data_IF_334883339131
#
_entry.id   IF_334883339131
#
_cell.length_a   1.000
_cell.length_b   1.000
_cell.length_c   1.000
_cell.angle_alpha   90.00
_cell.angle_beta   90.00
_cell.angle_gamma   90.00
#
_symmetry.space_group_name_H-M   'P 1'
#
loop_
_entity.id
_entity.type
_entity.pdbx_description
1 polymer ?
#
# COMPACT_ATOMS: atom_id res chain seq x y z
N UNK A 1 3.96 -0.38 -5.84
CA UNK A 1 1.98 0.50 -5.40
C UNK A 1 1.38 -0.48 -5.62
N UNK A 2 0.89 -1.52 -4.51
CA UNK A 2 0.23 -2.07 -4.70
C UNK A 2 -1.62 -2.11 -4.88
N UNK A 3 -1.91 -0.53 -4.63
CA UNK A 3 -2.94 -0.09 -5.17
C UNK A 3 -2.69 0.34 -6.61
N UNK A 4 -1.90 0.44 -7.41
CA UNK A 4 -2.01 0.61 -9.23
C UNK A 4 -2.13 -0.39 -9.74
N UNK A 5 -1.19 -1.25 -9.10
CA UNK A 5 -1.24 -2.49 -9.49
C UNK A 5 -2.33 -3.88 -9.48
N UNK A 6 -3.11 -3.52 -8.50
CA UNK A 6 -4.57 -4.07 -8.06
C UNK A 6 -5.42 -3.61 -9.16
N UNK A 7 -5.80 -2.09 -9.00
CA UNK A 7 -6.58 -1.13 -10.23
C UNK A 7 -6.08 -1.63 -11.60
N UNK A 8 -5.13 -1.38 -11.74
CA UNK A 8 -4.34 -1.95 -13.44
C UNK A 8 -4.93 -3.49 -13.57
N UNK A 9 -4.78 -4.48 -12.79
CA UNK A 9 -5.40 -5.74 -12.82
C UNK A 9 -6.54 -5.87 -13.17
N UNK A 10 -7.75 -5.16 -11.96
CA UNK A 10 -8.86 -4.86 -11.77
C UNK A 10 -9.50 -4.49 -13.26
N UNK A 11 -8.84 -3.24 -14.09
CA UNK A 11 -9.06 -3.05 -15.14
C UNK A 11 -9.01 -3.86 -16.44
N UNK A 12 -8.17 -5.10 -16.50
CA UNK A 12 -8.07 -6.10 -17.69
C UNK A 12 -6.90 -5.78 -18.32
N UNK A 13 -6.23 -4.90 -18.14
CA UNK A 13 -4.62 -4.96 -19.01
C UNK A 13 -3.50 -5.91 -18.73
N UNK A 14 -3.06 -6.58 -19.67
CA UNK A 14 -2.28 -7.93 -19.71
C UNK A 14 -1.11 -7.00 -20.44
N UNK A 15 -0.54 -6.24 -20.74
CA UNK A 15 0.37 -5.88 -22.04
C UNK A 15 1.46 -4.15 -21.21
N UNK A 16 2.48 -4.19 -21.34
CA UNK A 16 3.20 -3.08 -20.71
C UNK A 16 3.11 -1.97 -21.01
N UNK A 17 2.23 -2.06 -22.16
CA UNK A 17 1.79 -0.69 -22.72
C UNK A 17 0.68 -0.11 -21.88
N UNK A 18 0.04 -0.71 -20.74
CA UNK A 18 -0.82 0.20 -19.96
C UNK A 18 0.20 1.22 -19.05
N UNK A 19 1.53 0.26 -18.75
CA UNK A 19 2.43 1.37 -17.83
C UNK A 19 2.71 2.10 -18.55
N UNK A 20 3.26 2.54 -20.01
CA UNK A 20 3.41 3.69 -21.03
C UNK A 20 2.39 4.52 -20.94
N UNK A 21 1.31 4.08 -21.02
CA UNK A 21 0.00 5.16 -20.86
C UNK A 21 -0.16 5.82 -19.53
N UNK A 22 0.08 4.91 -18.51
CA UNK A 22 -0.12 5.77 -17.21
C UNK A 22 1.14 6.67 -16.48
N UNK A 23 2.53 6.22 -17.20
CA UNK A 23 3.42 7.31 -16.92
C UNK A 23 3.43 8.63 -17.64
N UNK A 24 2.51 8.57 -19.37
CA UNK A 24 2.68 9.62 -20.03
C UNK A 24 1.82 10.35 -19.20
N UNK A 25 0.53 10.08 -18.98
CA UNK A 25 -0.85 10.68 -18.29
C UNK A 25 -0.06 11.07 -16.89
N UNK A 26 0.62 10.77 -16.11
CA UNK A 26 1.47 11.43 -14.87
C UNK A 26 2.06 12.41 -15.51
N UNK A 27 2.78 11.90 -16.16
CA UNK A 27 3.83 13.11 -16.88
C UNK A 27 2.77 14.59 -17.43
N UNK A 28 1.71 14.00 -18.38
CA UNK A 28 1.08 15.38 -18.34
C UNK A 28 0.29 15.72 -17.41
N UNK A 29 -0.29 15.28 -16.59
CA UNK A 29 -0.88 15.70 -15.09
C UNK A 29 0.26 16.96 -14.43
N UNK A 30 1.23 16.18 -14.72
CA UNK A 30 2.72 17.31 -13.69
C UNK A 30 2.61 18.50 -14.62
N UNK A 31 2.93 18.46 -15.85
CA UNK A 31 2.74 19.84 -16.65
C UNK A 31 1.49 20.86 -16.54
N UNK A 32 0.38 20.10 -16.64
CA UNK A 32 -0.67 20.49 -16.81
C UNK A 32 -1.26 21.05 -15.46
N UNK A 33 -1.35 20.43 -13.84
CA UNK A 33 -1.55 20.25 -12.81
C UNK A 33 -0.76 20.61 -11.56
N UNK A 34 0.36 21.78 -12.40
CA UNK A 34 1.62 21.35 -10.83
C UNK A 34 1.02 22.79 -10.45
N UNK A 35 0.52 24.06 -11.13
CA UNK A 35 -0.06 24.69 -10.77
C UNK A 35 -1.40 24.33 -9.15
N UNK A 36 -2.31 23.70 -9.95
CA UNK A 36 -3.00 23.24 -8.99
C UNK A 36 -2.87 22.27 -7.66
N UNK A 37 -1.62 21.55 -7.95
CA UNK A 37 -1.31 20.82 -6.89
C UNK A 37 -0.52 21.25 -5.84
N UNK A 38 0.58 22.58 -6.14
CA UNK A 38 1.33 23.05 -5.28
C UNK A 38 0.89 23.80 -4.07
N UNK A 39 -0.76 23.78 -4.24
CA UNK A 39 -1.80 24.34 -2.92
C UNK A 39 -2.32 23.35 -2.11
N UNK A 40 -1.98 21.96 -2.72
CA UNK A 40 -2.44 21.32 -1.74
C UNK A 40 -1.58 20.83 0.00
N UNK A 41 -2.70 21.03 0.67
CA UNK A 41 -2.27 20.67 2.21
C UNK A 41 -1.63 19.31 2.25
N UNK A 42 -0.92 19.10 3.26
CA UNK A 42 -0.12 18.09 3.25
C UNK A 42 -1.58 17.14 4.45
N UNK A 43 -2.80 17.66 4.86
CA UNK A 43 -3.55 17.18 4.85
C UNK A 43 -4.48 16.53 4.24
N UNK A 44 -4.66 17.03 2.87
CA UNK A 44 -4.98 15.77 2.14
C UNK A 44 -4.11 14.54 1.51
N UNK A 45 -3.27 14.78 1.29
CA UNK A 45 -1.98 13.86 1.06
C UNK A 45 -2.53 12.63 2.35
N UNK A 46 -2.19 12.84 3.39
CA UNK A 46 -2.25 12.29 4.57
C UNK A 46 -3.71 11.15 4.64
N UNK A 47 -4.63 12.29 4.15
CA UNK A 47 -6.37 11.51 4.14
C UNK A 47 -6.39 10.37 3.00
N UNK A 48 -5.25 10.94 1.78
CA UNK A 48 -5.35 9.62 0.65
C UNK A 48 -4.89 8.25 1.04
N UNK A 49 -3.68 9.01 1.63
CA UNK A 49 -2.86 7.62 2.10
C UNK A 49 -3.81 6.66 3.44
N UNK A 50 -4.09 7.34 4.06
CA UNK A 50 -5.35 7.10 4.87
C UNK A 50 -6.30 6.09 4.57
N UNK A 51 -7.10 6.65 3.51
CA UNK A 51 -8.20 6.03 2.35
C UNK A 51 -7.55 5.16 2.05
N UNK A 52 -6.55 4.50 1.73
CA UNK A 52 -6.07 3.33 0.85
C UNK A 52 -5.39 2.06 2.05
N UNK A 53 -5.46 2.16 3.28
CA UNK A 53 -5.44 1.44 4.11
C UNK A 53 -6.18 0.12 4.55
N UNK A 54 -8.00 1.02 4.67
CA UNK A 54 -8.43 -0.29 4.76
C UNK A 54 -8.42 -1.54 3.68
N UNK A 55 -8.31 -1.55 2.77
CA UNK A 55 -8.61 -2.87 1.85
C UNK A 55 -6.97 -3.63 2.27
N UNK A 56 -6.09 -3.09 2.74
CA UNK A 56 -4.15 -3.20 3.05
C UNK A 56 -4.71 -4.37 4.85
N UNK A 57 -5.31 -3.86 5.42
CA UNK A 57 -5.73 -4.63 7.02
C UNK A 57 -6.56 -5.63 6.72
N UNK A 58 -6.00 -6.88 6.57
CA UNK A 58 -6.93 -8.26 6.66
C UNK A 58 -7.12 -8.60 7.61
N UNK A 59 -7.80 -8.16 8.50
CA UNK A 59 -8.18 -8.38 10.19
C UNK A 59 -8.52 -9.77 9.84
N UNK A 60 -8.98 -10.94 9.11
CA UNK A 60 -9.90 -11.84 9.03
C UNK A 60 -8.91 -13.19 9.46
N UNK A 61 -7.31 -12.79 8.07
CA UNK A 61 -6.80 -13.20 8.08
C UNK A 61 -6.01 -13.93 9.75
N UNK A 62 -5.64 -12.29 10.22
CA UNK A 62 -5.24 -13.00 11.64
C UNK A 62 -6.19 -13.36 12.99
N UNK A 63 -7.36 -13.44 12.63
CA UNK A 63 -7.98 -14.23 13.50
C UNK A 63 -7.85 -15.48 12.90
N UNK A 64 -7.81 -15.83 11.95
CA UNK A 64 -7.60 -17.08 11.12
C UNK A 64 -6.34 -17.92 11.66
N UNK A 65 -5.55 -17.39 11.14
CA UNK A 65 -4.07 -17.75 12.19
C UNK A 65 -4.08 -18.04 13.31
N UNK A 66 -4.92 -16.90 14.27
CA UNK A 66 -4.64 -17.63 15.93
C UNK A 66 -5.34 -18.82 15.78
N UNK A 67 -6.21 -19.17 15.00
CA UNK A 67 -6.96 -20.51 15.43
C UNK A 67 -6.51 -21.82 14.68
N UNK A 68 -5.28 -21.86 14.08
CA UNK A 68 -5.27 -22.37 13.20
C UNK A 68 -3.56 -22.71 13.51
N UNK A 69 -2.44 -21.66 13.98
CA UNK A 69 -0.78 -22.42 14.23
C UNK A 69 -0.83 -21.34 15.14
N UNK A 70 -0.34 -21.66 16.10
CA UNK A 70 -0.38 -20.29 17.84
C UNK A 70 1.25 -19.30 17.14
N UNK A 71 2.09 -20.68 16.37
CA UNK A 71 3.66 -19.98 16.57
C UNK A 71 3.33 -19.25 15.38
N UNK A 72 2.83 -19.54 14.48
CA UNK A 72 2.70 -18.03 13.57
C UNK A 72 1.83 -16.90 13.69
N UNK A 73 1.20 -16.83 14.32
CA UNK A 73 0.61 -15.62 15.09
C UNK A 73 1.53 -14.62 15.90
N UNK A 74 2.36 -15.81 16.87
CA UNK A 74 3.03 -14.73 17.30
C UNK A 74 4.11 -14.31 16.61
N UNK A 75 4.72 -15.12 15.66
CA UNK A 75 5.54 -14.59 14.29
C UNK A 75 4.99 -13.43 14.04
N UNK A 76 4.14 -13.44 13.60
CA UNK A 76 3.11 -12.01 12.90
C UNK A 76 2.84 -10.95 14.09
N UNK A 77 2.84 -11.35 15.29
CA UNK A 77 2.83 -10.17 16.37
C UNK A 77 4.21 -9.41 16.82
N UNK A 78 5.10 -10.29 16.13
CA UNK A 78 6.88 -10.19 16.90
C UNK A 78 7.22 -9.31 15.66
N UNK A 79 6.63 -9.38 13.83
CA UNK A 79 7.02 -8.79 13.38
C UNK A 79 6.01 -7.44 13.16
N UNK A 80 4.88 -7.26 13.62
CA UNK A 80 4.22 -6.18 13.44
C UNK A 80 4.81 -5.10 14.85
N UNK A 81 4.68 -5.69 15.67
CA UNK A 81 5.90 -5.05 16.89
C UNK A 81 7.22 -4.35 16.14
N UNK A 82 7.97 -5.58 15.81
CA UNK A 82 9.19 -5.26 15.38
C UNK A 82 9.19 -4.25 14.73
N UNK A 83 8.26 -3.72 13.09
CA UNK A 83 8.22 -2.84 12.26
C UNK A 83 7.81 -1.59 12.97
N UNK A 84 6.67 -1.55 14.32
CA UNK A 84 6.35 -0.31 14.46
C UNK A 84 7.33 0.37 15.67
N UNK A 85 8.55 -0.50 16.54
CA UNK A 85 9.17 0.04 16.98
C UNK A 85 10.82 0.36 16.37
N UNK A 86 11.24 -1.05 15.83
CA UNK A 86 12.49 -0.87 15.14
C UNK A 86 12.57 -0.87 13.92
N UNK A 87 11.83 -1.02 13.23
CA UNK A 87 12.18 -0.63 11.76
C UNK A 87 11.54 -1.89 10.81
N UNK A 88 10.86 -1.57 9.30
CA UNK A 88 10.29 -2.62 8.33
C UNK A 88 10.86 -3.87 8.48
N UNK A 89 12.81 -3.40 8.60
CA UNK A 89 13.89 -4.40 8.31
C UNK A 89 13.93 -5.75 9.27
N UNK A 90 13.51 -5.23 10.55
CA UNK A 90 13.98 -5.65 11.99
C UNK A 90 12.73 -6.39 12.10
N UNK A 91 11.45 -5.46 11.70
CA UNK A 91 10.34 -6.37 12.16
C UNK A 91 9.96 -7.75 11.02
N UNK A 92 10.79 -7.76 9.25
CA UNK A 92 10.78 -8.98 8.93
C UNK A 92 11.95 -9.98 9.27
N UNK A 93 12.59 -9.81 9.96
CA UNK A 93 13.29 -10.78 10.72
C UNK A 93 13.22 -11.88 11.58
N UNK A 94 12.12 -10.94 12.32
CA UNK A 94 11.78 -11.31 13.73
C UNK A 94 10.05 -12.16 13.33
N UNK A 95 10.05 -11.85 12.22
CA UNK A 95 8.49 -12.37 11.61
C UNK A 95 8.96 -13.98 11.16
#
# INVERSE_FOLDING_TARGET
>A
SFSRTAVNFSAGCRTAMSNVVMSITVLLSMVLLTRLLYYTPISILASIILSSLPGLIDIAETIRIFKIDKLDFLACIGAFIGVVFASVEIGLLVA
#
